data_IF_904168862274
#
_entry.id   IF_904168862274
#
_cell.length_a   1.000
_cell.length_b   1.000
_cell.length_c   1.000
_cell.angle_alpha   90.00
_cell.angle_beta   90.00
_cell.angle_gamma   90.00
#
_symmetry.space_group_name_H-M   'P 1'
#
loop_
_entity.id
_entity.type
_entity.pdbx_description
1 polymer ?
#
# COMPACT_ATOMS: atom_id res chain seq x y z
N UNK A 1 54.59 -24.78 -47.13
CA UNK A 1 53.26 -23.87 -47.63
C UNK A 1 51.80 -24.29 -46.76
N UNK A 2 52.10 -25.61 -45.95
CA UNK A 2 51.16 -26.06 -45.39
C UNK A 2 50.95 -25.84 -44.03
N UNK A 3 51.64 -25.14 -43.50
CA UNK A 3 51.79 -25.09 -41.57
C UNK A 3 51.25 -23.59 -41.88
N UNK A 4 50.64 -22.42 -42.64
CA UNK A 4 50.08 -21.39 -42.00
C UNK A 4 48.35 -21.35 -42.06
N UNK A 5 47.82 -22.04 -42.32
CA UNK A 5 46.57 -22.68 -42.87
C UNK A 5 45.62 -22.84 -41.36
N UNK A 6 46.59 -23.70 -40.82
CA UNK A 6 45.80 -24.13 -39.45
C UNK A 6 46.08 -23.22 -38.25
N UNK A 7 47.11 -22.29 -38.34
CA UNK A 7 46.83 -20.62 -37.61
C UNK A 7 45.22 -19.64 -37.70
N UNK A 8 45.00 -19.75 -38.90
CA UNK A 8 43.70 -18.97 -39.00
C UNK A 8 42.48 -19.72 -38.89
N UNK A 9 41.97 -20.38 -38.63
CA UNK A 9 40.96 -21.93 -38.14
C UNK A 9 40.70 -21.41 -36.86
N UNK A 10 41.31 -21.38 -35.88
CA UNK A 10 41.57 -21.39 -34.90
C UNK A 10 40.81 -19.96 -33.86
N UNK A 11 41.33 -18.70 -34.81
CA UNK A 11 40.69 -17.98 -34.27
C UNK A 11 39.43 -17.46 -34.63
N UNK A 12 38.33 -17.91 -35.11
CA UNK A 12 37.14 -18.05 -34.96
C UNK A 12 36.14 -18.62 -33.99
N UNK A 13 36.75 -19.29 -33.32
CA UNK A 13 35.45 -19.78 -32.40
C UNK A 13 35.49 -19.39 -30.70
N UNK A 14 35.72 -17.60 -30.78
CA UNK A 14 35.07 -17.07 -29.98
C UNK A 14 34.39 -15.63 -30.59
N UNK A 15 33.52 -16.69 -30.91
CA UNK A 15 32.21 -16.12 -31.39
C UNK A 15 31.21 -15.67 -30.02
N UNK A 16 31.28 -15.19 -28.88
CA UNK A 16 30.71 -15.09 -27.88
C UNK A 16 29.69 -14.49 -28.38
N UNK A 17 28.46 -15.50 -27.67
CA UNK A 17 27.44 -15.31 -28.04
C UNK A 17 26.74 -14.31 -27.03
N UNK A 18 26.56 -13.10 -27.16
CA UNK A 18 26.34 -12.03 -26.67
C UNK A 18 24.60 -12.77 -26.51
N UNK A 19 23.82 -12.96 -24.97
CA UNK A 19 22.66 -13.77 -25.34
C UNK A 19 22.37 -12.48 -24.90
N UNK A 20 21.64 -11.73 -26.09
CA UNK A 20 20.94 -10.41 -25.77
C UNK A 20 19.86 -10.66 -24.67
N UNK A 21 20.20 -10.27 -23.33
CA UNK A 21 19.23 -10.74 -22.38
C UNK A 21 18.25 -9.78 -22.49
N UNK A 22 17.04 -10.59 -22.71
CA UNK A 22 15.37 -9.67 -22.97
C UNK A 22 15.42 -8.69 -22.07
N UNK A 23 15.64 -7.33 -22.90
CA UNK A 23 15.85 -5.63 -22.35
C UNK A 23 14.02 -5.54 -21.61
N UNK A 24 13.59 -6.42 -21.87
CA UNK A 24 11.94 -6.47 -21.12
C UNK A 24 11.70 -7.23 -20.16
N UNK A 25 11.29 -6.87 -18.72
CA UNK A 25 11.07 -7.66 -17.41
C UNK A 25 9.76 -6.88 -17.07
N UNK A 26 9.73 -7.95 -16.05
CA UNK A 26 7.99 -7.15 -14.98
C UNK A 26 8.80 -7.32 -13.55
N UNK A 27 7.69 -6.50 -12.96
CA UNK A 27 7.38 -6.22 -11.66
C UNK A 27 6.18 -6.25 -11.02
N UNK A 28 6.49 -6.76 -9.89
CA UNK A 28 4.68 -6.76 -9.27
C UNK A 28 4.82 -5.68 -8.06
N UNK A 29 4.18 -4.69 -8.38
CA UNK A 29 4.75 -3.29 -7.19
C UNK A 29 4.17 -3.58 -6.05
N UNK A 30 1.97 -3.62 -6.15
CA UNK A 30 1.51 -4.37 -5.41
C UNK A 30 1.89 -5.10 -4.04
N UNK A 31 2.88 -6.66 -4.62
CA UNK A 31 3.29 -7.46 -3.88
C UNK A 31 4.24 -6.57 -3.25
N UNK A 32 5.17 -6.26 -3.65
CA UNK A 32 5.83 -5.22 -2.72
C UNK A 32 5.61 -4.12 -1.69
N UNK A 33 4.91 -3.75 -2.00
CA UNK A 33 4.09 -2.95 -1.20
C UNK A 33 3.78 -3.33 -0.35
N UNK A 34 2.98 -4.62 0.13
CA UNK A 34 2.20 -5.76 0.44
C UNK A 34 3.28 -6.26 1.77
N UNK A 35 4.11 -6.73 1.11
CA UNK A 35 5.10 -8.24 1.85
C UNK A 35 6.04 -7.64 2.07
N UNK A 36 6.75 -6.37 1.38
CA UNK A 36 8.06 -6.27 1.90
C UNK A 36 8.03 -5.75 3.64
N UNK A 37 9.28 -5.85 4.34
CA UNK A 37 9.25 -5.78 5.49
C UNK A 37 8.50 -4.34 6.16
N UNK A 38 8.89 -3.23 5.63
CA UNK A 38 7.90 -2.05 5.81
C UNK A 38 6.20 -1.90 5.65
N UNK A 39 5.88 -3.15 4.63
CA UNK A 39 5.32 -3.14 4.04
C UNK A 39 3.77 -4.06 4.98
N UNK A 40 4.58 -4.69 5.18
CA UNK A 40 3.70 -5.63 6.18
C UNK A 40 3.90 -4.85 8.11
N UNK A 41 4.93 -4.04 8.04
CA UNK A 41 5.01 -3.13 9.15
C UNK A 41 3.43 -2.06 9.38
N UNK A 42 3.53 -1.27 7.94
CA UNK A 42 2.32 -0.60 7.46
C UNK A 42 0.74 -0.97 7.37
N UNK A 43 1.00 -2.16 7.04
CA UNK A 43 -0.75 -2.72 7.19
C UNK A 43 -1.12 -3.59 8.54
N UNK A 44 0.10 -3.50 9.56
CA UNK A 44 -0.18 -3.31 10.91
C UNK A 44 -0.88 -2.22 11.52
N UNK A 45 -0.62 -1.46 11.28
CA UNK A 45 -0.42 0.31 11.65
C UNK A 45 -1.96 0.49 11.19
N UNK A 46 -1.85 0.36 9.57
CA UNK A 46 -3.62 0.48 9.37
C UNK A 46 -4.31 -0.41 10.28
N UNK A 47 -4.63 -2.03 10.08
CA UNK A 47 -5.25 -2.49 10.99
C UNK A 47 -5.85 -2.25 12.09
N UNK A 48 -4.70 -1.60 13.41
CA UNK A 48 -4.28 -1.26 14.56
C UNK A 48 -5.05 0.18 14.71
N UNK A 49 -5.03 1.15 13.61
CA UNK A 49 -5.94 2.10 13.32
C UNK A 49 -7.32 2.38 12.86
N UNK A 50 -7.30 1.25 11.91
CA UNK A 50 -8.62 0.96 11.75
C UNK A 50 -9.40 0.34 13.03
N UNK A 51 -9.27 -0.32 14.25
CA UNK A 51 -9.57 -1.20 15.21
C UNK A 51 -9.97 0.14 16.44
N UNK A 52 -8.78 0.38 16.22
CA UNK A 52 -9.15 2.02 16.99
C UNK A 52 -9.75 3.00 16.84
N UNK A 53 -10.12 3.20 15.71
CA UNK A 53 -11.37 4.20 14.98
C UNK A 53 -12.58 3.49 15.09
N UNK A 54 -13.27 2.61 14.74
CA UNK A 54 -13.76 1.47 14.95
C UNK A 54 -14.78 1.30 16.38
N UNK A 55 -13.70 0.98 16.99
CA UNK A 55 -13.85 0.96 18.48
C UNK A 55 -14.56 2.01 19.46
N UNK A 56 -13.55 3.34 19.07
CA UNK A 56 -14.14 4.61 19.71
C UNK A 56 -15.86 5.05 18.91
N UNK A 57 -15.82 4.48 17.51
CA UNK A 57 -17.03 5.52 16.60
C UNK A 57 -18.68 4.31 17.51
N UNK A 58 -17.54 3.20 17.58
CA UNK A 58 -19.07 2.28 17.89
C UNK A 58 -19.18 2.63 19.72
N UNK A 59 -18.42 2.68 20.41
CA UNK A 59 -18.62 3.56 21.59
C UNK A 59 -19.31 4.68 22.22
N UNK A 60 -19.16 5.63 20.83
CA UNK A 60 -20.13 7.04 20.71
C UNK A 60 -21.22 6.64 20.18
N UNK A 61 -21.38 5.80 19.54
CA UNK A 61 -22.77 4.66 18.89
C UNK A 61 -23.83 4.50 20.06
N UNK A 62 -23.17 3.61 20.85
CA UNK A 62 -23.70 2.94 21.90
C UNK A 62 -24.36 4.37 22.54
N UNK A 63 -23.63 5.53 23.18
CA UNK A 63 -23.69 6.24 24.08
C UNK A 63 -25.12 7.16 23.14
N UNK A 64 -25.29 7.42 21.93
CA UNK A 64 -26.29 7.74 21.54
C UNK A 64 -27.42 7.25 21.20
N UNK A 65 -27.26 5.98 21.49
CA UNK A 65 -28.61 4.93 21.49
C UNK A 65 -29.17 4.77 23.08
N UNK A 66 -28.32 4.45 23.94
CA UNK A 66 -28.62 5.07 25.18
C UNK A 66 -29.35 6.17 25.26
N UNK A 67 -29.08 7.60 25.27
CA UNK A 67 -29.59 8.69 25.05
C UNK A 67 -31.04 8.74 24.07
N UNK A 68 -31.03 7.67 23.13
CA UNK A 68 -32.21 8.07 22.28
C UNK A 68 -33.58 6.81 22.91
N UNK A 69 -33.09 6.21 23.57
CA UNK A 69 -34.08 5.51 24.59
C UNK A 69 -34.24 6.03 25.39
N UNK A 70 -33.61 6.75 26.46
CA UNK A 70 -34.09 7.42 27.87
C UNK A 70 -35.01 8.80 27.05
N UNK A 71 -35.27 9.12 25.79
CA UNK A 71 -35.91 10.35 25.49
C UNK A 71 -36.89 9.39 25.31
N UNK A 72 -37.15 8.45 24.54
CA UNK A 72 -38.22 7.31 24.07
C UNK A 72 -39.29 7.48 25.58
N UNK A 73 -37.93 6.58 26.34
CA UNK A 73 -38.96 6.34 27.74
C UNK A 73 -39.27 7.16 28.52
N UNK A 74 -38.77 8.58 28.24
CA UNK A 74 -39.69 9.63 29.24
C UNK A 74 -40.11 10.41 28.31
N UNK A 75 -40.77 10.54 27.08
CA UNK A 75 -41.45 11.39 26.30
C UNK A 75 -42.98 11.19 26.96
N UNK A 76 -43.73 10.41 27.41
CA UNK A 76 -44.64 10.13 28.02
C UNK A 76 -44.88 11.24 29.44
N UNK A 77 -43.84 11.01 30.18
CA UNK A 77 -44.06 12.14 31.50
C UNK A 77 -43.21 13.32 31.49
N UNK A 78 -42.13 13.77 30.59
CA UNK A 78 -41.41 14.73 30.70
C UNK A 78 -42.89 15.91 29.94
N UNK A 79 -42.39 17.24 30.41
CA UNK A 79 -43.20 18.27 30.02
C UNK A 79 -42.30 18.93 28.74
N UNK A 80 -43.23 19.59 27.83
CA UNK A 80 -43.28 20.03 26.07
C UNK A 80 -41.65 20.17 26.19
N UNK A 81 -41.17 21.21 27.19
CA UNK A 81 -39.90 22.17 26.88
C UNK A 81 -39.09 21.14 27.44
N UNK A 82 -38.88 20.51 28.36
CA UNK A 82 -37.61 19.28 28.71
C UNK A 82 -37.66 18.57 27.51
N UNK A 83 -38.87 17.65 26.96
CA UNK A 83 -38.50 16.96 25.83
C UNK A 83 -37.85 17.62 24.54
N UNK A 84 -38.53 18.44 24.18
CA UNK A 84 -38.43 19.48 23.42
C UNK A 84 -36.49 19.64 23.39
N UNK A 85 -36.42 20.37 24.14
CA UNK A 85 -34.72 20.54 24.86
C UNK A 85 -33.78 19.45 24.75
N UNK A 86 -34.51 18.19 25.32
CA UNK A 86 -33.67 16.48 25.12
C UNK A 86 -33.24 16.05 23.79
N UNK A 87 -34.44 16.33 22.91
CA UNK A 87 -34.41 16.05 21.51
C UNK A 87 -33.34 17.01 20.66
N UNK A 88 -33.49 18.54 21.23
CA UNK A 88 -32.14 19.03 20.43
C UNK A 88 -30.85 19.19 20.71
N UNK A 89 -30.48 18.26 22.34
CA UNK A 89 -29.37 18.20 22.62
C UNK A 89 -29.37 16.55 21.45
N UNK A 90 -30.22 15.90 21.76
CA UNK A 90 -29.51 14.41 21.00
C UNK A 90 -29.45 14.91 19.71
N UNK A 91 -30.08 15.79 19.07
CA UNK A 91 -29.93 16.08 17.56
C UNK A 91 -28.60 16.55 16.91
N UNK A 92 -28.16 17.52 18.12
CA UNK A 92 -26.70 18.36 18.17
C UNK A 92 -25.58 16.87 18.15
N UNK A 93 -26.01 16.38 19.10
CA UNK A 93 -25.30 15.29 19.57
C UNK A 93 -25.02 14.15 18.24
N UNK A 94 -25.37 14.03 17.45
CA UNK A 94 -25.65 12.96 16.09
C UNK A 94 -24.75 13.68 15.04
N UNK A 95 -25.46 15.43 15.06
CA UNK A 95 -24.04 16.13 14.01
C UNK A 95 -23.01 16.03 14.58
N UNK A 96 -22.85 16.23 15.54
CA UNK A 96 -21.59 15.95 16.24
C UNK A 96 -20.60 14.71 16.08
N UNK A 97 -21.71 13.60 16.26
CA UNK A 97 -21.17 12.71 15.49
C UNK A 97 -20.54 12.33 13.99
N UNK A 98 -21.52 12.92 13.78
CA UNK A 98 -21.14 12.48 11.62
C UNK A 98 -20.04 12.98 11.68
N UNK A 99 -19.75 14.29 12.24
CA UNK A 99 -18.58 15.18 11.87
C UNK A 99 -17.41 14.24 11.98
N UNK A 100 -17.40 14.18 13.37
CA UNK A 100 -16.39 13.45 13.90
C UNK A 100 -15.99 11.74 13.20
N UNK A 101 -17.01 11.28 12.58
CA UNK A 101 -17.34 10.13 11.86
C UNK A 101 -16.28 10.04 10.52
N UNK A 102 -16.53 11.51 9.66
CA UNK A 102 -16.19 11.87 8.72
C UNK A 102 -14.93 12.00 8.57
N UNK A 103 -14.19 12.95 9.71
CA UNK A 103 -13.09 13.17 9.72
C UNK A 103 -12.35 12.23 9.92
N UNK A 104 -12.64 11.50 11.21
CA UNK A 104 -11.91 10.06 11.46
C UNK A 104 -11.59 9.19 10.15
N UNK A 105 -12.89 9.59 9.38
CA UNK A 105 -12.09 8.03 8.15
C UNK A 105 -11.46 9.06 7.38
N UNK A 106 -11.36 10.23 6.96
CA UNK A 106 -10.85 11.22 5.86
C UNK A 106 -9.57 10.90 6.47
N UNK A 107 -8.91 11.25 7.73
CA UNK A 107 -7.91 11.17 8.23
C UNK A 107 -7.24 9.76 7.92
N UNK A 108 -8.04 8.48 7.93
CA UNK A 108 -7.31 7.27 8.35
C UNK A 108 -7.33 7.06 6.72
N UNK A 109 -8.21 7.46 5.89
CA UNK A 109 -7.77 7.51 4.28
C UNK A 109 -6.91 7.69 3.77
N UNK A 110 -6.51 9.07 4.13
CA UNK A 110 -5.13 9.84 4.12
C UNK A 110 -4.39 9.15 4.61
N UNK A 111 -3.68 8.66 5.70
CA UNK A 111 -3.13 8.43 6.29
C UNK A 111 -2.52 7.24 5.25
N UNK A 112 -3.37 6.38 5.28
CA UNK A 112 -3.19 4.82 4.60
C UNK A 112 -2.66 5.09 2.81
N UNK A 113 -3.59 6.04 2.06
CA UNK A 113 -2.86 6.34 0.76
C UNK A 113 -1.24 6.88 0.62
N UNK A 114 -1.12 7.90 1.53
CA UNK A 114 0.05 8.77 1.86
C UNK A 114 1.52 7.67 2.32
N UNK A 115 0.87 6.56 3.20
CA UNK A 115 2.10 5.88 3.71
C UNK A 115 2.42 4.52 2.57
N UNK A 116 1.23 4.34 1.87
CA UNK A 116 1.68 3.31 0.39
C UNK A 116 2.45 3.77 -0.70
N UNK A 117 1.97 5.52 -0.62
CA UNK A 117 2.40 6.54 -1.54
C UNK A 117 3.89 6.74 -1.22
N UNK A 118 3.98 6.67 -0.24
CA UNK A 118 6.07 6.69 0.33
C UNK A 118 6.33 5.36 0.34
N UNK A 119 6.16 4.47 0.49
CA UNK A 119 6.86 3.21 -0.26
C UNK A 119 6.66 3.46 -1.61
N UNK A 120 6.35 3.52 -2.40
CA UNK A 120 6.11 3.91 -3.54
C UNK A 120 7.36 4.53 -3.79
N UNK A 121 7.51 5.62 -4.05
CA UNK A 121 8.50 6.70 -3.70
C UNK A 121 9.94 6.20 -3.50
N UNK A 122 10.15 5.63 -2.41
CA UNK A 122 11.04 5.07 -2.18
C UNK A 122 11.69 3.82 -2.92
N UNK A 123 10.81 2.97 -3.25
CA UNK A 123 10.99 2.06 -4.63
C UNK A 123 11.38 2.48 -5.58
N UNK A 124 10.80 3.65 -6.50
CA UNK A 124 11.19 4.35 -7.58
C UNK A 124 12.80 4.22 -8.00
N UNK A 125 13.98 4.74 -7.28
CA UNK A 125 14.86 5.06 -6.66
C UNK A 125 15.92 3.91 -7.24
N UNK A 126 15.33 2.54 -6.52
CA UNK A 126 15.73 1.80 -6.59
C UNK A 126 15.59 0.94 -7.73
N UNK A 127 14.23 0.76 -7.93
CA UNK A 127 13.93 0.57 -9.31
C UNK A 127 14.86 0.79 -10.83
N UNK A 128 15.11 2.32 -10.78
CA UNK A 128 15.50 2.64 -11.91
C UNK A 128 17.21 2.94 -11.85
N UNK A 129 18.04 2.17 -10.54
CA UNK A 129 19.08 2.11 -10.75
C UNK A 129 19.45 0.52 -10.97
N UNK A 130 18.28 -0.25 -10.59
CA UNK A 130 18.79 -2.12 -11.05
C UNK A 130 18.39 -1.79 -12.05
N UNK A 131 17.36 -1.45 -12.94
CA UNK A 131 17.17 -1.08 -14.37
C UNK A 131 18.62 -0.95 -15.21
N UNK A 132 19.11 0.25 -14.72
CA UNK A 132 20.15 0.46 -15.53
C UNK A 132 21.63 -0.31 -15.14
N UNK A 133 21.58 -0.53 -14.10
CA UNK A 133 22.64 -1.53 -13.92
C UNK A 133 22.67 -3.32 -14.64
N UNK A 134 21.40 -3.50 -14.47
CA UNK A 134 21.25 -4.93 -15.45
C UNK A 134 20.40 -4.68 -17.26
N UNK A 135 20.88 -3.45 -17.12
CA UNK A 135 20.72 -3.10 -18.85
C UNK A 135 19.30 -3.27 -19.35
N UNK A 136 18.21 -3.22 -18.33
CA UNK A 136 17.09 -3.71 -19.05
C UNK A 136 16.21 -2.38 -19.80
N UNK A 137 15.65 -2.36 -20.55
CA UNK A 137 15.27 -1.56 -21.03
C UNK A 137 13.51 -0.85 -20.85
N UNK A 138 12.92 -1.78 -20.36
CA UNK A 138 11.49 -1.74 -20.30
C UNK A 138 11.16 -2.78 -19.28
N UNK A 139 10.63 -2.30 -18.35
CA UNK A 139 9.87 -2.64 -17.28
C UNK A 139 8.33 -2.73 -16.93
N UNK A 140 7.30 -3.92 -17.34
CA UNK A 140 6.14 -4.11 -17.15
C UNK A 140 5.48 -4.13 -15.61
N UNK A 141 4.74 -3.73 -15.14
CA UNK A 141 3.77 -3.88 -14.94
C UNK A 141 3.55 -5.12 -14.52
N UNK A 142 3.39 -6.18 -13.18
CA UNK A 142 2.85 -7.77 -13.76
C UNK A 142 1.65 -7.90 -13.35
N UNK A 143 0.24 -6.80 -13.36
CA UNK A 143 -1.27 -6.69 -13.18
C UNK A 143 -1.18 -6.52 -14.89
N UNK A 144 -0.48 -6.12 -15.53
CA UNK A 144 -1.02 -5.85 -17.17
C UNK A 144 -0.23 -6.70 -18.14
N UNK A 145 0.52 -8.13 -17.55
CA UNK A 145 0.83 -9.03 -18.50
C UNK A 145 0.04 -10.67 -18.35
N UNK A 146 -0.64 -10.93 -19.05
CA UNK A 146 -1.45 -12.05 -19.50
C UNK A 146 -1.10 -13.23 -19.42
N UNK A 147 0.10 -12.97 -20.28
CA UNK A 147 1.70 -14.49 -20.19
C UNK A 147 2.42 -14.13 -20.23
N UNK A 148 4.09 -14.41 -18.96
CA UNK A 148 5.28 -13.99 -19.26
C UNK A 148 6.08 -15.36 -18.91
N UNK A 149 7.37 -15.33 -18.99
CA UNK A 149 8.25 -16.62 -18.56
C UNK A 149 8.56 -15.63 -17.44
N UNK A 150 8.79 -16.91 -15.75
CA UNK A 150 9.13 -16.30 -15.06
C UNK A 150 10.65 -15.91 -14.70
N UNK A 151 11.48 -16.10 -15.28
CA UNK A 151 12.60 -15.30 -15.63
C UNK A 151 12.56 -13.81 -15.82
N UNK A 152 11.68 -13.39 -16.31
CA UNK A 152 11.20 -11.91 -16.62
C UNK A 152 10.72 -11.05 -15.21
N UNK A 153 10.52 -11.73 -14.11
CA UNK A 153 9.82 -11.81 -13.44
C UNK A 153 10.93 -10.63 -12.00
N UNK A 154 10.82 -9.72 -12.22
CA UNK A 154 12.48 -8.80 -10.88
C UNK A 154 11.92 -8.80 -9.63
N UNK A 155 10.32 -9.10 -9.49
CA UNK A 155 9.63 -8.82 -8.28
C UNK A 155 10.17 -8.95 -7.12
N UNK A 156 11.31 -10.41 -6.38
CA UNK A 156 11.83 -10.58 -5.23
C UNK A 156 13.24 -10.42 -5.43
N UNK A 157 14.57 -9.71 -6.45
CA UNK A 157 15.20 -9.24 -6.28
C UNK A 157 14.84 -7.74 -5.74
N UNK A 158 13.97 -6.90 -6.72
CA UNK A 158 13.13 -5.44 -5.98
C UNK A 158 12.70 -5.49 -5.01
N UNK A 159 12.03 -6.61 -4.61
CA UNK A 159 12.01 -6.63 -2.80
C UNK A 159 13.03 -6.63 -2.18
N UNK A 160 13.76 -7.35 -2.05
CA UNK A 160 15.39 -7.47 -1.18
C UNK A 160 16.13 -6.28 -1.04
N UNK A 161 16.31 -6.16 -2.16
CA UNK A 161 17.23 -4.24 -2.61
C UNK A 161 16.28 -3.36 -1.53
N UNK A 162 15.07 -3.16 -1.44
CA UNK A 162 13.85 -2.43 -0.62
C UNK A 162 14.61 -2.56 0.65
N UNK A 163 13.94 -3.98 1.02
CA UNK A 163 14.11 -4.83 2.12
C UNK A 163 15.46 -4.38 2.55
N UNK A 164 16.58 -4.55 2.30
CA UNK A 164 17.87 -4.01 2.62
C UNK A 164 17.95 -2.99 2.91
N UNK A 165 17.57 -1.70 2.51
CA UNK A 165 17.45 -0.25 2.38
C UNK A 165 16.81 0.24 3.13
N UNK A 166 15.71 -0.29 3.68
CA UNK A 166 14.49 0.40 3.66
C UNK A 166 13.32 -0.19 4.90
N UNK A 167 14.30 -1.34 5.92
CA UNK A 167 13.69 -2.19 6.84
C UNK A 167 12.79 -1.49 7.55
N UNK A 168 13.30 -0.26 7.98
CA UNK A 168 12.45 1.00 9.35
C UNK A 168 11.92 2.18 8.57
N UNK A 169 10.76 1.97 7.84
CA UNK A 169 10.06 3.32 7.26
C UNK A 169 8.87 3.64 8.71
N UNK A 170 8.92 5.18 8.91
CA UNK A 170 8.04 5.72 9.57
C UNK A 170 6.85 6.52 9.00
N UNK A 171 5.93 6.39 9.53
CA UNK A 171 4.82 6.33 8.62
C UNK A 171 3.88 7.65 9.65
N UNK A 172 3.62 8.33 9.34
CA UNK A 172 2.68 9.53 10.10
C UNK A 172 1.22 10.06 9.21
#
# INVERSE_FOLDING_TARGET
>A
MKFFISKIIIFFLFVNYVQADNGVKFVDINFIVNNSISGKNLNQLIDNKNKKITSELQKYRKSLEEKKSKIVSQKNILKKEELDNLIKDYDNEVKKFNEIRKKKTDEFNNFSINSKKKIINLLNPLISSYLKKESIQILLQKDKIIFGDDNLDITEEIMKLFNDKHKKIKFE
#
